data_IF_609151001333
#
_entry.id   IF_609151001333
#
_cell.length_a   1.000
_cell.length_b   1.000
_cell.length_c   1.000
_cell.angle_alpha   90.00
_cell.angle_beta   90.00
_cell.angle_gamma   90.00
#
_symmetry.space_group_name_H-M   'P 1'
#
loop_
_entity.id
_entity.type
_entity.pdbx_description
1 polymer ?
#
# COMPACT_ATOMS: atom_id res chain seq x y z
N UNK A 1 0.63 1.65 15.12
CA UNK A 1 0.60 2.66 13.94
C UNK A 1 0.45 1.78 13.11
N UNK A 2 -0.32 2.56 11.78
CA UNK A 2 -1.18 1.50 10.45
C UNK A 2 0.09 1.45 9.69
N UNK A 3 0.93 2.17 9.61
CA UNK A 3 2.25 1.73 8.14
C UNK A 3 2.84 0.65 8.98
N UNK A 4 3.06 0.31 10.17
CA UNK A 4 3.82 -1.21 10.74
C UNK A 4 2.85 -2.17 10.35
N UNK A 5 1.31 -2.27 10.58
CA UNK A 5 0.52 -2.79 10.37
C UNK A 5 0.44 -3.00 8.89
N UNK A 6 0.37 -2.36 8.28
CA UNK A 6 0.67 -2.67 6.89
C UNK A 6 2.14 -3.36 6.43
N UNK A 7 3.33 -2.43 6.93
CA UNK A 7 4.56 -3.21 6.95
C UNK A 7 4.50 -4.91 6.89
N UNK A 8 3.89 -5.16 8.31
CA UNK A 8 4.24 -6.65 8.69
C UNK A 8 3.13 -7.46 8.34
N UNK A 9 2.05 -7.13 7.49
CA UNK A 9 0.89 -7.61 6.91
C UNK A 9 1.63 -8.34 5.05
N UNK A 10 2.15 -7.02 4.78
CA UNK A 10 2.56 -7.28 3.42
C UNK A 10 3.40 -8.13 3.42
N UNK A 11 4.47 -7.76 4.10
CA UNK A 11 5.77 -8.41 4.18
C UNK A 11 5.64 -10.24 4.58
N UNK A 12 4.64 -10.86 4.67
CA UNK A 12 4.31 -12.15 4.58
C UNK A 12 3.58 -12.28 3.65
N UNK A 13 3.05 -11.74 2.85
CA UNK A 13 2.00 -12.14 1.47
C UNK A 13 2.87 -11.76 0.75
N UNK A 14 3.77 -10.73 0.41
CA UNK A 14 4.31 -10.72 -1.26
C UNK A 14 5.72 -11.11 -1.04
N UNK A 15 6.13 -11.65 -2.22
CA UNK A 15 7.80 -12.23 -1.95
C UNK A 15 8.84 -10.88 -2.33
N UNK A 16 8.23 -9.76 -3.15
CA UNK A 16 9.46 -8.60 -3.07
C UNK A 16 9.42 -7.57 -2.17
N UNK A 17 10.25 -6.47 -2.13
CA UNK A 17 10.21 -5.77 -0.61
C UNK A 17 9.27 -4.90 -0.49
N UNK A 18 8.93 -4.51 0.71
CA UNK A 18 8.02 -3.06 1.05
C UNK A 18 9.08 -2.21 2.07
N UNK A 19 8.69 -1.23 1.79
CA UNK A 19 9.28 -0.03 2.48
C UNK A 19 8.48 0.93 2.76
N UNK A 20 8.63 1.74 4.13
CA UNK A 20 8.28 2.81 4.40
C UNK A 20 9.06 3.85 4.21
N UNK A 21 9.74 4.33 3.20
CA UNK A 21 10.75 5.00 3.21
C UNK A 21 11.29 4.30 1.36
N UNK A 22 11.67 5.75 0.56
CA UNK A 22 12.52 5.48 -0.88
C UNK A 22 14.02 5.17 0.12
N UNK A 23 14.76 3.78 -0.14
CA UNK A 23 15.88 4.01 0.20
C UNK A 23 16.74 4.44 -0.53
N UNK A 24 18.32 4.62 -0.35
CA UNK A 24 19.25 5.18 -0.96
C UNK A 24 19.32 4.35 -2.18
N UNK A 25 19.19 3.07 -2.24
CA UNK A 25 19.53 2.26 -3.53
C UNK A 25 18.67 1.96 -3.23
N UNK A 26 17.15 2.05 -4.53
CA UNK A 26 15.97 1.17 -4.28
C UNK A 26 16.19 -0.14 -4.93
N UNK A 27 15.38 -0.83 -4.39
CA UNK A 27 14.78 -2.46 -5.09
C UNK A 27 14.54 -1.55 -6.72
N UNK A 28 14.95 -2.71 -8.02
CA UNK A 28 14.00 -2.56 -8.90
C UNK A 28 12.28 -3.00 -8.72
N UNK A 29 12.10 -3.63 -8.10
CA UNK A 29 10.44 -3.74 -7.71
C UNK A 29 10.15 -3.91 -6.37
N UNK A 30 9.49 -2.91 -5.63
CA UNK A 30 9.18 -2.94 -4.10
C UNK A 30 7.38 -1.63 -4.07
N UNK A 31 7.24 -2.09 -2.73
CA UNK A 31 6.21 -1.51 -2.33
C UNK A 31 6.30 -0.79 -1.52
N UNK A 32 5.53 0.70 -1.78
CA UNK A 32 6.20 1.98 -0.71
C UNK A 32 4.98 2.61 -0.24
N UNK A 33 4.43 2.25 1.25
CA UNK A 33 3.81 2.30 2.17
C UNK A 33 3.85 4.22 2.84
N UNK A 34 2.80 4.56 2.12
CA UNK A 34 2.59 5.80 3.03
C UNK A 34 1.41 6.79 3.35
N UNK A 35 1.36 6.78 4.82
CA UNK A 35 0.40 7.63 5.45
C UNK A 35 -0.12 8.73 4.95
N UNK A 36 -0.90 9.23 4.41
CA UNK A 36 -1.12 10.81 4.07
C UNK A 36 -2.25 11.41 4.39
N UNK A 37 -3.35 10.47 5.45
CA UNK A 37 -4.13 11.44 6.02
C UNK A 37 -4.34 10.81 7.22
N UNK A 38 -5.50 10.95 8.42
CA UNK A 38 -6.13 10.01 9.22
C UNK A 38 -6.95 11.17 9.77
N UNK A 39 -7.28 10.72 10.99
CA UNK A 39 -8.36 11.44 12.06
C UNK A 39 -8.62 9.78 13.07
N UNK A 40 -9.21 10.73 14.44
CA UNK A 40 -9.50 9.76 15.43
C UNK A 40 -10.89 10.40 16.30
N UNK A 41 -11.69 9.80 16.68
CA UNK A 41 -13.16 9.94 17.05
C UNK A 41 -13.07 8.43 18.07
N UNK A 42 -13.25 8.62 19.28
CA UNK A 42 -13.92 7.50 20.17
C UNK A 42 -12.85 6.33 20.33
N UNK A 43 -11.38 6.65 20.18
CA UNK A 43 -10.51 5.90 20.15
C UNK A 43 -10.12 4.78 18.78
N UNK A 44 -11.23 5.62 18.14
CA UNK A 44 -11.30 4.79 16.26
C UNK A 44 -9.95 5.49 15.54
N UNK A 45 -9.91 5.07 14.70
CA UNK A 45 -8.68 6.24 13.96
C UNK A 45 -9.23 5.32 12.82
N UNK A 46 -8.87 6.58 11.99
CA UNK A 46 -9.18 6.94 10.39
C UNK A 46 -8.05 7.12 9.70
N UNK A 47 -7.39 5.95 8.67
CA UNK A 47 -5.91 6.29 7.89
C UNK A 47 -6.41 6.65 6.57
N UNK A 48 -5.68 7.36 5.87
CA UNK A 48 -5.81 7.29 4.26
C UNK A 48 -4.51 6.95 3.85
N UNK A 49 -4.03 5.81 3.43
CA UNK A 49 -2.85 5.09 3.59
C UNK A 49 -2.58 5.16 1.39
N UNK A 50 -1.37 5.47 1.34
CA UNK A 50 -1.09 5.57 -0.30
C UNK A 50 -0.27 4.15 -0.07
N UNK A 51 -0.58 3.21 -1.04
CA UNK A 51 0.95 2.72 -2.09
C UNK A 51 1.27 2.16 -2.86
N UNK A 52 2.75 2.68 -2.79
CA UNK A 52 2.81 2.56 -4.39
C UNK A 52 3.90 0.90 -4.98
N UNK A 53 3.46 0.70 -6.06
CA UNK A 53 3.82 -0.12 -6.74
C UNK A 53 5.14 0.21 -7.74
N UNK A 54 6.72 0.11 -7.53
CA UNK A 54 7.54 0.13 -8.34
C UNK A 54 7.95 -0.92 -8.82
N UNK A 55 8.07 -1.29 -10.60
CA UNK A 55 8.62 -1.99 -10.95
C UNK A 55 9.26 -1.07 -12.22
N UNK A 56 9.97 -2.27 -13.05
CA UNK A 56 10.78 -1.77 -14.38
C UNK A 56 9.86 -1.47 -15.48
N UNK A 57 8.84 -1.42 -15.63
CA UNK A 57 8.21 -1.37 -16.45
C UNK A 57 6.13 -0.80 -16.05
N UNK A 58 5.71 -0.09 -16.90
CA UNK A 58 4.60 0.16 -16.67
C UNK A 58 3.61 -1.14 -16.71
N UNK A 59 3.39 -2.27 -17.27
CA UNK A 59 2.91 -3.14 -17.27
C UNK A 59 3.33 -3.97 -15.97
N UNK A 60 4.80 -3.91 -15.01
CA UNK A 60 5.17 -4.60 -13.93
C UNK A 60 4.52 -3.98 -12.78
N UNK A 61 4.38 -2.51 -12.90
CA UNK A 61 3.84 -1.74 -11.93
C UNK A 61 2.55 -1.79 -11.60
N UNK A 62 1.84 -1.57 -12.67
CA UNK A 62 0.51 -2.32 -13.37
C UNK A 62 -0.20 -3.87 -12.55
N UNK A 63 0.53 -4.45 -12.61
CA UNK A 63 0.79 -5.88 -12.25
C UNK A 63 0.70 -6.09 -10.64
N UNK A 64 1.40 -5.16 -10.09
CA UNK A 64 2.36 -5.10 -8.58
C UNK A 64 0.99 -4.85 -8.25
N UNK A 65 0.50 -3.66 -8.55
CA UNK A 65 -0.76 -3.02 -7.88
C UNK A 65 -2.05 -3.70 -7.83
N UNK A 66 -1.92 -4.74 -9.03
CA UNK A 66 -3.60 -5.71 -9.27
C UNK A 66 -3.16 -7.10 -7.34
N UNK A 67 -1.85 -7.53 -8.04
CA UNK A 67 -1.69 -8.26 -6.31
C UNK A 67 -1.41 -7.08 -5.31
N UNK A 68 -1.28 -6.07 -4.99
CA UNK A 68 -1.42 -5.70 -3.85
C UNK A 68 -2.76 -5.57 -3.89
N UNK A 69 -3.83 -5.11 -4.35
CA UNK A 69 -5.43 -4.48 -4.01
C UNK A 69 -5.95 -6.22 -4.06
N UNK A 70 -6.06 -6.96 -4.77
CA UNK A 70 -6.19 -8.26 -4.37
C UNK A 70 -6.00 -8.84 -2.81
N UNK A 71 -4.55 -8.65 -2.63
CA UNK A 71 -3.98 -9.01 -1.24
C UNK A 71 -4.17 -8.54 0.10
N UNK A 72 -4.73 -7.45 -0.54
CA UNK A 72 -5.20 -6.27 0.94
C UNK A 72 -6.94 -6.56 1.32
N UNK A 73 -7.43 -6.78 -0.26
CA UNK A 73 -8.91 -6.54 -0.40
C UNK A 73 -9.35 -7.67 -0.11
N UNK A 74 -9.06 -9.16 -0.17
CA UNK A 74 -9.28 -10.27 -0.18
C UNK A 74 -10.17 -10.55 1.31
N UNK A 75 -10.82 -11.13 1.38
CA UNK A 75 -11.37 -11.72 2.87
C UNK A 75 -10.48 -12.46 3.86
N UNK A 76 -9.31 -13.24 3.33
CA UNK A 76 -8.93 -13.40 4.34
C UNK A 76 -6.99 -12.17 4.60
N UNK A 77 -7.51 -11.30 3.82
CA UNK A 77 -7.03 -10.03 3.83
C UNK A 77 -6.83 -9.25 4.87
N UNK A 78 -6.55 -7.97 4.91
CA UNK A 78 -5.60 -7.12 6.15
C UNK A 78 -7.44 -7.21 6.73
N UNK A 79 -8.23 -7.22 6.52
CA UNK A 79 -9.98 -6.75 7.77
C UNK A 79 -10.18 -8.00 8.37
N UNK A 80 -9.09 -9.16 7.98
CA UNK A 80 -9.11 -10.43 9.43
C UNK A 80 -7.99 -9.70 10.71
N UNK A 81 -7.68 -8.74 10.59
CA UNK A 81 -6.33 -8.12 12.11
C UNK A 81 -7.36 -7.71 12.78
N UNK A 82 -7.16 -8.34 13.88
CA UNK A 82 -8.31 -7.56 14.93
C UNK A 82 -8.34 -6.22 15.15
N UNK A 83 -7.02 -5.68 14.76
CA UNK A 83 -7.10 -3.97 14.74
C UNK A 83 -7.56 -3.35 13.82
N UNK A 84 -8.01 -3.97 12.92
CA UNK A 84 -8.48 -3.52 11.65
C UNK A 84 -10.63 -3.35 11.67
N UNK A 85 -11.09 -2.53 11.14
CA UNK A 85 -12.49 -2.51 11.36
C UNK A 85 -12.97 -2.83 9.79
N UNK A 86 -12.61 -1.72 8.81
CA UNK A 86 -12.72 -1.53 7.47
C UNK A 86 -11.66 -1.18 6.73
N UNK A 87 -11.31 -1.63 5.21
CA UNK A 87 -10.74 -1.21 4.79
C UNK A 87 -11.69 -0.98 3.32
N UNK A 88 -11.21 0.33 2.51
CA UNK A 88 -11.79 0.53 1.44
C UNK A 88 -10.78 0.65 0.37
N UNK A 89 -10.84 0.49 -1.03
CA UNK A 89 -10.20 0.98 -2.10
C UNK A 89 -11.11 2.27 -2.62
N UNK A 90 -10.22 3.84 -2.06
CA UNK A 90 -10.65 5.11 -2.91
C UNK A 90 -10.37 5.06 -4.15
N UNK A 91 -8.93 4.80 -4.57
CA UNK A 91 -8.45 5.17 -5.83
C UNK A 91 -7.32 4.15 -6.24
N UNK A 92 -7.32 4.21 -7.47
CA UNK A 92 -5.60 3.66 -8.27
C UNK A 92 -5.70 4.17 -9.45
N UNK A 93 -4.01 4.50 -9.55
CA UNK A 93 -4.16 5.40 -10.96
C UNK A 93 -2.54 4.97 -11.09
N UNK A 94 -2.08 5.26 -12.58
CA UNK A 94 -0.50 5.28 -12.99
C UNK A 94 -0.07 6.74 -12.43
N UNK A 95 0.72 6.67 -11.84
CA UNK A 95 1.25 7.37 -11.01
C UNK A 95 3.00 7.54 -11.39
N UNK A 96 3.16 7.25 -12.74
CA UNK A 96 4.70 7.08 -13.12
C UNK A 96 5.17 8.14 -13.14
N UNK A 97 6.29 8.37 -12.58
CA UNK A 97 7.28 9.99 -13.11
C UNK A 97 7.91 10.26 -14.71
N UNK A 98 6.85 10.79 -15.36
CA UNK A 98 7.52 10.90 -16.31
C UNK A 98 8.74 11.28 -17.09
N UNK A 99 9.44 12.03 -15.92
CA UNK A 99 10.92 12.62 -16.20
C UNK A 99 12.26 11.73 -16.18
N UNK A 100 11.67 10.81 -14.87
CA UNK A 100 12.67 9.76 -14.58
C UNK A 100 12.45 8.19 -14.96
N UNK A 101 11.37 8.31 -15.62
CA UNK A 101 10.89 6.96 -16.26
C UNK A 101 11.03 5.97 -14.95
N UNK A 102 10.43 6.15 -13.79
CA UNK A 102 10.39 5.68 -13.06
C UNK A 102 8.40 5.09 -12.55
N UNK A 103 7.93 4.12 -13.29
CA UNK A 103 7.19 3.41 -13.67
C UNK A 103 6.28 2.61 -12.22
N UNK A 104 5.45 3.37 -11.67
CA UNK A 104 4.75 3.09 -10.46
C UNK A 104 2.88 3.00 -10.91
N UNK A 105 2.68 2.73 -9.90
CA UNK A 105 1.32 3.02 -9.98
C UNK A 105 0.78 3.07 -7.98
N UNK A 106 -0.27 4.00 -8.30
CA UNK A 106 -0.10 4.47 -6.41
C UNK A 106 -2.01 3.36 -6.45
N UNK A 107 -2.28 3.00 -5.08
CA UNK A 107 -3.48 2.59 -4.58
C UNK A 107 -3.66 3.33 -3.26
N UNK A 108 -4.79 4.21 -3.42
CA UNK A 108 -5.29 5.06 -1.93
C UNK A 108 -6.24 4.04 -0.94
N UNK A 109 -5.85 3.41 0.25
CA UNK A 109 -6.99 2.42 0.56
C UNK A 109 -7.30 3.64 1.90
N UNK A 110 -8.22 3.59 2.02
CA UNK A 110 -9.25 4.12 3.58
C UNK A 110 -9.30 3.38 4.60
N UNK A 111 -8.86 3.37 5.52
CA UNK A 111 -8.79 2.30 6.56
C UNK A 111 -9.13 3.10 8.16
N UNK A 112 -10.20 1.84 8.50
CA UNK A 112 -10.41 1.92 9.98
C UNK A 112 -10.17 1.01 10.85
N UNK A 113 -9.56 1.53 12.32
CA UNK A 113 -8.60 0.41 12.87
C UNK A 113 -8.56 1.32 14.21
N UNK A 114 -8.26 0.46 15.39
CA UNK A 114 -8.06 0.88 16.13
C UNK A 114 -6.90 1.16 16.92
#
# INVERSE_FOLDING_TARGET
MIEAILYDFLSQKVSIPVKTEIPKTPPEKFYLIEKTGGGETNFIKRATVTIQSYGDSLYDAASLNETLKETILAADGLITLDSIVSVKLSSDYNFTDTTTKKYRYQAVFEIVHY
#
